data_IF_803939153417
#
_entry.id   IF_803939153417
#
_cell.length_a   1.000
_cell.length_b   1.000
_cell.length_c   1.000
_cell.angle_alpha   90.00
_cell.angle_beta   90.00
_cell.angle_gamma   90.00
#
_symmetry.space_group_name_H-M   'P 1'
#
loop_
_entity.id
_entity.type
_entity.pdbx_description
1 polymer ?
#
# COMPACT_ATOMS: atom_id res chain seq x y z
N UNK A 1 -29.02 24.17 2.53
CA UNK A 1 -29.50 22.79 2.33
C UNK A 1 -29.84 22.28 3.36
N UNK A 2 -30.76 21.27 3.06
CA UNK A 2 -30.76 20.20 4.05
C UNK A 2 -29.72 18.68 4.19
N UNK A 3 -29.31 18.76 5.17
CA UNK A 3 -28.84 17.66 5.30
C UNK A 3 -29.62 16.65 4.87
N UNK A 4 -29.99 16.17 3.89
CA UNK A 4 -30.41 14.44 3.59
C UNK A 4 -29.19 14.14 4.12
N UNK A 5 -29.41 12.74 4.99
CA UNK A 5 -28.99 11.68 5.20
C UNK A 5 -28.32 10.72 4.22
N UNK A 6 -27.00 10.64 3.87
CA UNK A 6 -26.67 9.37 2.96
C UNK A 6 -27.09 8.43 2.95
N UNK A 7 -27.27 7.75 1.64
CA UNK A 7 -28.05 6.53 1.77
C UNK A 7 -27.77 5.39 2.28
N UNK A 8 -28.50 4.65 2.89
CA UNK A 8 -27.88 3.39 4.30
C UNK A 8 -26.79 2.88 3.89
N UNK A 9 -26.69 2.34 2.52
CA UNK A 9 -25.09 1.52 1.89
C UNK A 9 -24.05 2.74 2.22
N UNK A 10 -23.81 4.08 1.79
CA UNK A 10 -23.07 5.09 2.16
C UNK A 10 -22.94 5.70 3.78
N UNK A 11 -23.84 4.57 4.30
CA UNK A 11 -22.81 5.13 5.48
C UNK A 11 -21.58 4.53 6.27
N UNK A 12 -20.98 5.02 7.20
CA UNK A 12 -19.59 5.08 8.03
C UNK A 12 -19.98 3.04 8.34
N UNK A 13 -20.94 2.91 8.90
CA UNK A 13 -21.64 1.60 8.92
C UNK A 13 -21.44 0.83 8.06
N UNK A 14 -21.57 1.04 6.86
CA UNK A 14 -21.79 0.14 5.53
C UNK A 14 -20.27 0.08 5.82
N UNK A 15 -19.39 1.15 5.04
CA UNK A 15 -18.50 1.60 3.85
C UNK A 15 -17.24 1.42 4.99
N UNK A 16 -17.25 1.59 6.43
CA UNK A 16 -15.59 1.89 6.89
C UNK A 16 -15.79 1.19 8.26
N UNK A 17 -16.47 0.89 9.30
CA UNK A 17 -16.69 0.00 10.41
C UNK A 17 -16.18 -1.04 10.23
N UNK A 18 -16.56 -2.44 9.17
CA UNK A 18 -15.56 -3.40 9.09
C UNK A 18 -14.23 -3.49 8.61
N UNK A 19 -13.90 -2.46 8.58
CA UNK A 19 -12.09 -2.64 8.42
C UNK A 19 -12.12 -1.31 10.08
N UNK A 20 -12.48 -0.58 10.00
CA UNK A 20 -11.89 0.22 11.62
C UNK A 20 -12.52 0.11 12.80
N UNK A 21 -13.14 -0.95 13.02
CA UNK A 21 -13.89 -1.91 14.24
C UNK A 21 -13.31 -3.18 14.93
N UNK A 22 -13.45 -3.41 15.95
CA UNK A 22 -12.98 -4.92 16.31
C UNK A 22 -14.56 -5.23 17.23
N UNK A 23 -14.64 -6.57 17.43
CA UNK A 23 -15.02 -7.25 18.40
C UNK A 23 -17.08 -7.00 17.97
N UNK A 24 -17.49 -7.17 16.63
CA UNK A 24 -18.83 -7.28 16.29
C UNK A 24 -19.76 -8.30 15.79
N UNK A 25 -20.56 -8.36 15.21
CA UNK A 25 -21.19 -9.23 14.06
C UNK A 25 -21.99 -8.54 13.51
N UNK A 26 -21.97 -8.44 12.46
CA UNK A 26 -22.66 -7.51 11.27
C UNK A 26 -24.18 -8.48 10.62
N UNK A 27 -25.38 -7.65 10.59
CA UNK A 27 -26.53 -8.37 10.06
C UNK A 27 -27.07 -6.67 8.91
N UNK A 28 -26.74 -7.37 7.77
CA UNK A 28 -27.39 -6.78 6.48
C UNK A 28 -29.29 -6.38 6.67
N UNK A 29 -29.24 -4.79 5.98
CA UNK A 29 -30.61 -4.39 5.87
C UNK A 29 -31.22 -4.48 4.75
N UNK A 30 -32.28 -4.57 4.33
CA UNK A 30 -33.23 -4.55 3.22
C UNK A 30 -32.90 -3.24 2.51
N UNK A 31 -31.84 -1.95 3.10
CA UNK A 31 -31.89 -0.85 2.74
C UNK A 31 -30.29 -0.68 1.97
N UNK A 32 -30.09 -1.52 1.66
CA UNK A 32 -28.35 -2.01 1.70
C UNK A 32 -27.60 -0.90 3.04
N UNK A 33 -27.80 -1.02 3.99
CA UNK A 33 -27.08 -0.83 5.24
C UNK A 33 -27.16 -1.67 5.34
N UNK A 34 -25.95 -1.59 6.94
CA UNK A 34 -25.98 -3.14 7.70
C UNK A 34 -25.82 -2.68 9.32
N UNK A 35 -26.57 -3.45 10.25
CA UNK A 35 -26.76 -3.06 11.92
C UNK A 35 -25.69 -3.79 12.42
N UNK A 36 -24.64 -3.37 13.15
CA UNK A 36 -23.40 -4.05 14.11
C UNK A 36 -24.38 -3.87 15.46
N UNK A 37 -23.93 -5.53 15.91
CA UNK A 37 -23.95 -6.10 17.24
C UNK A 37 -22.30 -6.60 18.00
N UNK A 38 -22.63 -5.71 18.80
CA UNK A 38 -20.91 -5.99 20.02
C UNK A 38 -20.90 -7.41 20.33
N UNK A 39 -19.75 -8.06 19.97
CA UNK A 39 -19.31 -9.37 20.55
C UNK A 39 -19.50 -8.89 22.05
N UNK A 40 -18.79 -8.09 22.65
CA UNK A 40 -18.97 -8.26 24.18
C UNK A 40 -18.89 -7.08 24.60
N UNK A 41 -18.93 -6.04 25.62
CA UNK A 41 -18.75 -4.59 26.19
C UNK A 41 -20.19 -3.78 26.11
N UNK A 42 -20.10 -2.84 26.49
CA UNK A 42 -21.42 -1.81 26.81
C UNK A 42 -21.50 -0.68 25.56
N UNK A 43 -20.77 -1.01 24.33
CA UNK A 43 -20.64 -0.14 23.17
C UNK A 43 -22.00 -1.12 22.27
N UNK A 44 -23.05 0.25 21.76
CA UNK A 44 -23.93 -0.78 21.30
C UNK A 44 -23.83 -1.63 19.71
N UNK A 45 -22.80 -1.15 19.38
CA UNK A 45 -22.14 -1.40 18.05
C UNK A 45 -21.09 -2.89 17.35
N UNK A 46 -19.66 -2.34 18.29
CA UNK A 46 -18.60 -3.47 18.69
C UNK A 46 -17.81 -3.07 20.32
N UNK A 47 -17.44 -4.39 20.22
CA UNK A 47 -16.42 -3.95 21.65
C UNK A 47 -15.08 -3.42 21.38
N UNK A 48 -14.77 -2.84 20.34
CA UNK A 48 -13.73 -1.37 20.30
C UNK A 48 -13.61 -0.92 18.96
N UNK A 49 -13.87 0.37 19.16
CA UNK A 49 -13.86 1.62 17.85
C UNK A 49 -12.50 2.00 17.16
N UNK A 50 -11.37 0.89 16.95
CA UNK A 50 -10.57 0.71 16.39
C UNK A 50 -10.11 -0.90 15.98
N UNK A 51 -8.66 -0.56 14.81
CA UNK A 51 -8.52 -2.25 14.54
C UNK A 51 -7.57 -2.62 15.97
N UNK A 52 -8.37 -3.40 16.92
CA UNK A 52 -7.76 -4.04 18.14
C UNK A 52 -7.33 -5.82 17.77
N UNK A 53 -6.43 -6.10 19.11
CA UNK A 53 -5.85 -7.50 18.96
C UNK A 53 -6.72 -8.75 18.32
N UNK A 54 -8.19 -8.62 17.90
CA UNK A 54 -8.63 -9.78 17.79
C UNK A 54 -8.76 -9.39 16.14
N UNK A 55 -8.79 -8.29 15.90
CA UNK A 55 -8.87 -7.91 14.46
C UNK A 55 -7.63 -8.62 13.76
N UNK A 56 -6.77 -8.84 14.14
CA UNK A 56 -5.43 -9.38 13.75
C UNK A 56 -5.28 -11.26 14.15
N UNK A 57 -5.96 -11.36 15.41
CA UNK A 57 -5.88 -12.72 16.09
C UNK A 57 -7.36 -13.75 16.65
N UNK A 58 -8.35 -12.96 16.18
CA UNK A 58 -9.78 -13.95 16.07
C UNK A 58 -10.03 -13.34 17.46
N UNK A 59 -11.12 -13.86 17.94
CA UNK A 59 -12.06 -13.84 18.96
C UNK A 59 -11.28 -14.66 20.33
N UNK A 60 -10.88 -13.76 21.47
CA UNK A 60 -9.88 -14.25 22.51
C UNK A 60 -11.03 -14.80 23.91
N UNK A 61 -11.88 -14.88 23.10
CA UNK A 61 -12.85 -15.72 24.43
C UNK A 61 -12.65 -16.96 25.56
N UNK A 62 -11.83 -18.00 24.24
CA UNK A 62 -11.30 -19.15 24.71
C UNK A 62 -9.93 -19.39 25.13
N UNK A 63 -9.29 -18.35 24.75
CA UNK A 63 -8.12 -18.07 25.13
C UNK A 63 -8.20 -17.73 26.27
N UNK A 64 -8.71 -16.79 26.86
CA UNK A 64 -8.79 -16.28 28.29
C UNK A 64 -9.39 -17.02 29.14
N UNK A 65 -10.34 -17.91 28.76
CA UNK A 65 -10.98 -18.74 29.66
C UNK A 65 -9.63 -20.30 29.87
N UNK A 66 -9.14 -20.35 28.96
CA UNK A 66 -8.24 -21.52 29.30
C UNK A 66 -7.17 -21.93 30.32
N UNK A 67 -7.58 -22.91 30.46
CA UNK A 67 -6.74 -23.16 31.94
C UNK A 67 -5.38 -23.76 32.24
N UNK A 68 -5.13 -24.46 31.09
CA UNK A 68 -3.36 -25.02 29.68
C UNK A 68 -3.72 -24.69 28.14
N UNK A 69 -2.84 -24.96 27.70
CA UNK A 69 -2.72 -24.66 26.20
C UNK A 69 -3.51 -23.36 25.81
N UNK A 70 -3.81 -22.29 26.32
CA UNK A 70 -4.20 -21.20 25.83
C UNK A 70 -4.04 -20.84 24.17
N UNK A 71 -2.68 -20.70 24.09
CA UNK A 71 -1.97 -20.17 22.70
C UNK A 71 -2.98 -21.52 21.49
N UNK A 72 -3.51 -22.30 21.77
CA UNK A 72 -4.18 -22.97 20.89
C UNK A 72 -5.32 -22.30 20.42
N UNK A 73 -5.99 -21.55 21.76
CA UNK A 73 -7.39 -20.98 21.55
C UNK A 73 -7.13 -19.30 20.66
N UNK A 74 -5.94 -18.69 19.91
CA UNK A 74 -5.88 -17.49 19.68
C UNK A 74 -4.82 -17.82 18.37
N UNK A 75 -5.29 -16.94 17.21
CA UNK A 75 -4.76 -17.10 16.00
C UNK A 75 -3.51 -16.49 15.92
N UNK A 76 -2.32 -16.98 15.96
CA UNK A 76 -1.06 -16.36 15.60
C UNK A 76 -0.36 -15.81 14.25
N UNK A 77 -0.73 -15.09 13.93
CA UNK A 77 -0.05 -14.87 12.35
C UNK A 77 1.32 -15.38 11.52
N UNK A 78 2.02 -15.31 12.91
CA UNK A 78 3.79 -15.87 12.65
C UNK A 78 3.53 -17.04 12.48
N UNK A 79 2.34 -18.27 12.69
CA UNK A 79 2.43 -19.38 12.55
C UNK A 79 1.55 -19.70 10.89
N UNK A 80 0.78 -18.96 10.42
CA UNK A 80 0.22 -19.62 9.27
C UNK A 80 1.11 -19.64 8.59
N UNK A 81 0.65 -19.93 7.23
CA UNK A 81 1.86 -19.62 5.72
C UNK A 81 1.26 -18.50 5.33
N UNK A 82 1.78 -18.13 4.56
CA UNK A 82 2.41 -16.27 3.58
C UNK A 82 0.73 -16.42 3.20
N UNK A 83 0.33 -17.27 2.73
CA UNK A 83 -1.08 -16.51 2.13
C UNK A 83 -1.83 -16.04 3.32
N UNK A 84 -2.38 -17.31 4.44
CA UNK A 84 -3.05 -16.66 5.73
C UNK A 84 -2.46 -15.64 6.48
N UNK A 85 -1.38 -15.50 6.58
CA UNK A 85 -0.86 -14.44 7.44
C UNK A 85 -1.00 -13.31 6.56
N UNK A 86 -0.84 -12.88 5.40
CA UNK A 86 -1.11 -11.99 4.37
C UNK A 86 -2.79 -11.00 4.44
N UNK A 87 -3.31 -12.36 4.12
CA UNK A 87 -5.11 -12.16 4.37
C UNK A 87 -5.05 -11.64 5.49
N UNK A 88 -4.76 -11.51 6.57
CA UNK A 88 -4.91 -10.61 8.15
C UNK A 88 -4.77 -9.21 7.94
N UNK A 89 -3.90 -9.10 6.76
CA UNK A 89 -3.62 -7.56 6.51
C UNK A 89 -4.47 -7.48 5.00
N UNK A 90 -4.98 -8.19 4.33
CA UNK A 90 -5.77 -8.27 3.41
C UNK A 90 -6.75 -7.80 3.58
N UNK A 91 -7.56 -8.05 4.39
CA UNK A 91 -9.08 -7.53 5.33
C UNK A 91 -9.35 -6.52 5.01
N UNK A 92 -8.41 -5.48 5.27
CA UNK A 92 -8.69 -3.97 4.91
C UNK A 92 -7.80 -3.33 3.89
N UNK A 93 -6.67 -4.36 3.43
CA UNK A 93 -5.22 -3.75 3.14
C UNK A 93 -5.20 -4.80 1.58
N UNK A 94 -6.64 -4.53 0.76
CA UNK A 94 -6.27 -5.47 -0.54
C UNK A 94 -8.07 -4.57 -0.95
N UNK A 95 -7.79 -4.47 -2.63
CA UNK A 95 -9.04 -3.70 -3.58
C UNK A 95 -9.82 -4.93 -3.28
N UNK A 96 -11.00 -5.27 -2.36
CA UNK A 96 -11.92 -6.18 -2.45
C UNK A 96 -13.17 -5.73 -2.07
N UNK A 97 -14.44 -6.77 -2.76
CA UNK A 97 -15.91 -6.49 -2.18
C UNK A 97 -16.33 -7.55 -1.77
N UNK A 98 -17.14 -7.40 -0.37
CA UNK A 98 -17.94 -8.56 0.60
C UNK A 98 -18.77 -9.48 -0.44
N UNK A 99 -18.66 -10.77 -0.32
CA UNK A 99 -19.47 -11.80 -1.29
C UNK A 99 -21.03 -11.71 -2.21
N UNK A 100 -21.65 -11.14 -0.80
CA UNK A 100 -23.12 -11.30 -0.81
C UNK A 100 -23.71 -9.84 -1.37
N UNK A 101 -23.04 -9.10 -0.82
CA UNK A 101 -23.90 -7.47 -0.90
C UNK A 101 -22.57 -6.48 -1.17
N UNK A 102 -21.41 -6.38 -1.62
CA UNK A 102 -20.38 -5.77 -2.36
C UNK A 102 -19.95 -4.64 -0.64
N UNK A 103 -19.92 -4.86 0.19
CA UNK A 103 -19.34 -4.31 1.38
C UNK A 103 -18.08 -4.10 1.11
N UNK A 104 -17.06 -3.12 1.01
CA UNK A 104 -15.84 -2.86 1.26
C UNK A 104 -14.77 -3.17 2.21
N UNK A 105 -15.22 -5.16 2.51
CA UNK A 105 -14.62 -5.60 3.54
C UNK A 105 -14.83 -7.24 2.99
N UNK A 106 -14.04 -7.94 3.73
CA UNK A 106 -14.40 -9.84 3.44
C UNK A 106 -15.67 -9.78 4.67
N UNK A 107 -16.65 -10.20 4.22
CA UNK A 107 -17.71 -10.63 4.50
C UNK A 107 -18.86 -11.72 3.92
N UNK A 108 -20.08 -12.68 4.29
CA UNK A 108 -20.54 -13.35 3.81
C UNK A 108 -21.72 -13.49 4.30
N UNK A 109 -22.96 -13.75 4.16
CA UNK A 109 -23.90 -13.65 4.82
C UNK A 109 -24.43 -15.05 5.58
N UNK A 110 -23.61 -16.33 5.54
CA UNK A 110 -23.72 -17.26 5.90
C UNK A 110 -22.60 -17.29 6.94
N UNK A 111 -21.29 -16.84 6.96
CA UNK A 111 -20.48 -17.57 7.42
C UNK A 111 -19.84 -15.99 8.59
N UNK A 112 -20.24 -14.67 7.98
CA UNK A 112 -19.94 -13.37 8.78
C UNK A 112 -18.81 -12.97 8.19
N UNK A 113 -18.09 -12.01 9.24
CA UNK A 113 -16.90 -11.59 8.50
C UNK A 113 -15.61 -12.51 8.74
N UNK A 114 -14.67 -12.00 7.93
CA UNK A 114 -13.52 -13.02 7.59
C UNK A 114 -12.83 -12.91 9.23
N UNK A 115 -12.46 -14.24 9.34
CA UNK A 115 -11.35 -14.31 11.29
C UNK A 115 -9.67 -14.80 10.56
N UNK A 116 -8.86 -14.01 11.40
CA UNK A 116 -7.60 -14.14 10.97
C UNK A 116 -7.44 -15.97 10.75
N UNK A 117 -6.52 -16.58 9.98
CA UNK A 117 -6.45 -18.00 9.70
C UNK A 117 -7.73 -18.75 8.58
N UNK A 118 -8.77 -17.83 8.47
CA UNK A 118 -9.19 -18.84 6.97
C UNK A 118 -8.74 -18.02 5.77
N UNK A 119 -9.65 -18.54 4.85
CA UNK A 119 -9.32 -17.82 3.35
C UNK A 119 -10.32 -16.32 2.95
N UNK A 120 -9.56 -15.47 2.43
CA UNK A 120 -10.03 -13.94 2.42
C UNK A 120 -11.22 -14.36 1.24
N UNK A 121 -10.81 -15.06 0.26
CA UNK A 121 -11.29 -15.26 -0.80
C UNK A 121 -13.19 -16.10 -0.49
N UNK A 122 -12.89 -16.36 0.91
CA UNK A 122 -14.34 -17.01 1.33
C UNK A 122 -15.65 -16.13 1.27
N UNK A 123 -14.77 -14.93 1.44
CA UNK A 123 -15.70 -14.06 1.83
C UNK A 123 -15.38 -12.39 1.26
N UNK A 124 -14.52 -12.66 0.22
CA UNK A 124 -14.65 -10.93 -0.74
C UNK A 124 -14.26 -11.75 -2.01
N UNK A 125 -14.77 -11.16 -3.23
CA UNK A 125 -14.04 -11.18 -4.60
C UNK A 125 -12.98 -9.79 -4.61
N UNK A 126 -12.07 -9.60 -5.22
CA UNK A 126 -10.93 -9.07 -5.53
C UNK A 126 -11.90 -7.66 -6.81
N UNK A 127 -11.36 -6.17 -6.12
CA UNK A 127 -12.19 -4.95 -6.90
C UNK A 127 -10.90 -4.27 -6.93
N UNK A 128 -9.78 -4.92 -7.39
CA UNK A 128 -8.32 -4.35 -7.49
C UNK A 128 -8.16 -3.55 -8.68
N UNK A 129 -7.80 -2.31 -8.70
CA UNK A 129 -7.65 -1.11 -9.97
C UNK A 129 -6.34 -1.11 -10.09
N UNK A 130 -5.88 -1.99 -11.41
CA UNK A 130 -4.09 -1.28 -11.55
C UNK A 130 -4.11 -0.65 -13.16
N UNK A 131 -3.01 0.24 -12.93
CA UNK A 131 -2.38 0.37 -14.29
C UNK A 131 -1.84 -0.40 -15.11
N UNK A 132 -1.58 -0.06 -16.61
CA UNK A 132 -1.07 -0.45 -18.13
C UNK A 132 0.23 -1.63 -17.00
N UNK A 133 0.83 -0.75 -16.36
CA UNK A 133 2.04 -1.61 -15.54
C UNK A 133 1.91 -2.38 -14.37
N UNK A 134 0.29 -2.60 -14.19
CA UNK A 134 0.18 -3.65 -12.55
C UNK A 134 0.33 -2.95 -11.37
N UNK A 135 0.83 -1.96 -11.46
CA UNK A 135 0.98 -1.22 -9.90
C UNK A 135 -0.42 -0.60 -9.82
N UNK A 136 -1.27 0.06 -8.31
CA UNK A 136 -1.96 0.36 -8.14
C UNK A 136 -2.42 1.87 -8.50
N UNK A 137 -4.24 1.61 -9.20
CA UNK A 137 -4.38 2.90 -9.10
C UNK A 137 -5.28 3.68 -7.61
N UNK A 138 -5.66 2.83 -6.91
CA UNK A 138 -6.66 3.15 -5.78
C UNK A 138 -6.05 2.81 -4.40
N UNK A 139 -6.78 3.23 -3.08
CA UNK A 139 -6.55 3.13 -2.21
C UNK A 139 -6.47 1.68 -1.56
N UNK A 140 -5.54 1.16 -0.51
CA UNK A 140 -6.23 -0.16 -0.25
C UNK A 140 -5.61 -1.49 -0.64
N UNK A 141 -4.63 -1.22 -1.69
CA UNK A 141 -4.05 -2.34 -2.90
C UNK A 141 -3.00 -3.03 -2.48
N UNK A 142 -2.64 -2.59 -1.19
CA UNK A 142 -1.02 -3.13 -0.73
C UNK A 142 -1.06 -4.79 -0.90
N UNK A 143 -2.02 -5.88 -0.32
CA UNK A 143 -1.92 -7.09 -0.70
C UNK A 143 -1.86 -7.99 -2.26
N UNK A 144 -2.54 -7.17 -2.96
CA UNK A 144 -2.52 -7.40 -3.68
C UNK A 144 -1.19 -6.73 -5.40
N UNK A 145 -0.63 -6.16 -4.66
CA UNK A 145 0.23 -5.47 -5.43
C UNK A 145 1.58 -6.57 -4.78
N UNK A 146 1.38 -6.73 -3.27
CA UNK A 146 2.30 -7.62 -3.03
C UNK A 146 2.63 -8.97 -3.45
N UNK A 147 0.94 -9.74 -3.34
CA UNK A 147 0.87 -10.96 -4.11
C UNK A 147 1.14 -11.21 -5.66
N UNK A 148 1.43 -9.95 -6.82
CA UNK A 148 1.64 -10.17 -7.71
C UNK A 148 3.28 -9.68 -7.88
N UNK A 149 4.08 -8.92 -7.04
CA UNK A 149 5.18 -8.92 -6.73
C UNK A 149 6.24 -10.37 -6.93
N UNK A 150 7.30 -9.93 -6.91
CA UNK A 150 8.64 -11.40 -6.95
C UNK A 150 8.14 -11.55 -5.06
N UNK A 151 8.25 -10.29 -4.33
CA UNK A 151 8.41 -10.69 -3.10
C UNK A 151 7.17 -11.84 -2.54
N UNK A 152 5.91 -11.50 -2.81
CA UNK A 152 4.85 -12.67 -2.71
C UNK A 152 5.22 -13.80 -3.44
N UNK A 153 5.25 -14.10 -4.74
CA UNK A 153 5.34 -14.71 -6.02
C UNK A 153 6.25 -15.82 -5.35
N UNK A 154 7.89 -15.17 -5.11
CA UNK A 154 8.54 -15.97 -5.37
C UNK A 154 9.44 -16.18 -3.88
N UNK A 155 9.07 -15.49 -2.75
CA UNK A 155 9.63 -15.67 -1.52
C UNK A 155 9.00 -15.68 -0.76
N UNK A 156 7.89 -15.82 -1.03
CA UNK A 156 6.48 -16.20 0.20
C UNK A 156 6.42 -15.30 1.01
N UNK A 157 6.99 -13.69 0.98
CA UNK A 157 7.55 -12.91 1.99
C UNK A 157 6.03 -11.98 2.67
N UNK A 158 6.00 -11.81 3.98
CA UNK A 158 4.44 -11.72 4.66
C UNK A 158 4.22 -9.98 4.68
N UNK A 159 3.41 -9.48 5.06
CA UNK A 159 3.16 -8.00 5.67
C UNK A 159 4.09 -7.63 7.21
N UNK A 160 4.11 -8.66 7.95
CA UNK A 160 5.45 -8.38 8.71
C UNK A 160 6.82 -8.69 8.75
N UNK A 161 6.90 -8.44 7.27
CA UNK A 161 8.44 -8.76 7.29
C UNK A 161 9.47 -8.08 5.95
N UNK A 162 8.27 -7.00 5.85
CA UNK A 162 7.66 -5.98 5.78
C UNK A 162 7.59 -5.21 6.96
N UNK A 163 6.34 -5.03 8.14
CA UNK A 163 6.23 -4.01 8.96
C UNK A 163 6.42 -4.79 10.53
N UNK A 164 6.35 -3.92 12.04
CA UNK A 164 5.72 -4.09 12.79
C UNK A 164 4.40 -3.91 13.48
N UNK A 165 3.48 -5.17 13.32
CA UNK A 165 1.58 -4.63 13.40
C UNK A 165 1.76 -4.31 15.16
N UNK A 166 2.98 -4.77 15.92
CA UNK A 166 2.80 -4.21 17.31
C UNK A 166 3.47 -2.45 17.33
N UNK A 167 4.00 -2.41 16.77
CA UNK A 167 4.82 -0.76 16.71
C UNK A 167 5.34 -0.53 17.86
N UNK A 168 6.49 -1.79 17.95
CA UNK A 168 7.09 -1.81 18.91
C UNK A 168 8.55 -0.56 18.96
N UNK A 169 8.56 0.11 17.69
CA UNK A 169 9.45 0.96 16.78
C UNK A 169 9.05 2.37 16.62
N UNK A 170 7.53 2.81 17.47
CA UNK A 170 5.97 3.86 16.71
C UNK A 170 7.21 5.11 17.08
N UNK A 171 7.77 5.23 18.05
CA UNK A 171 8.22 6.49 18.06
C UNK A 171 9.96 6.66 17.48
N UNK A 172 10.01 5.92 16.05
CA UNK A 172 11.28 6.21 15.87
C UNK A 172 11.26 5.82 14.24
N UNK A 173 10.16 4.71 14.12
CA UNK A 173 10.10 4.47 12.14
C UNK A 173 8.50 4.91 12.16
N UNK A 174 7.94 5.78 10.92
CA UNK A 174 6.88 5.91 10.52
C UNK A 174 5.97 4.82 9.93
N UNK A 175 5.09 4.78 9.66
CA UNK A 175 4.40 3.22 8.83
C UNK A 175 4.41 2.03 9.58
N UNK A 176 4.88 2.05 11.25
CA UNK A 176 5.20 0.78 11.42
C UNK A 176 6.37 0.00 11.46
N UNK A 177 7.51 0.21 10.31
CA UNK A 177 8.38 -0.52 10.11
C UNK A 177 9.18 -1.25 11.14
N UNK A 178 10.23 -2.49 10.47
CA UNK A 178 11.10 -3.32 11.67
C UNK A 178 12.20 -2.01 11.48
N UNK A 179 12.49 -1.39 10.45
CA UNK A 179 13.86 -1.47 10.55
C UNK A 179 13.83 0.31 9.60
N UNK A 180 14.36 1.11 9.44
CA UNK A 180 14.59 2.80 9.58
C UNK A 180 14.48 2.41 7.24
N UNK A 181 13.66 2.77 6.82
CA UNK A 181 13.99 3.20 5.21
C UNK A 181 14.47 4.25 4.81
N UNK A 182 14.70 4.89 5.83
CA UNK A 182 15.33 6.69 5.12
C UNK A 182 16.95 6.39 5.12
N UNK A 183 17.52 5.41 5.38
CA UNK A 183 19.11 5.06 5.47
C UNK A 183 19.02 3.49 4.42
N UNK A 184 18.35 3.30 4.07
CA UNK A 184 18.08 1.69 3.41
C UNK A 184 17.98 0.56 3.89
N UNK A 185 18.28 0.54 5.14
CA UNK A 185 18.74 -0.60 6.06
C UNK A 185 17.02 -1.79 6.10
N UNK A 186 15.71 -1.01 5.77
CA UNK A 186 14.95 -1.85 5.82
C UNK A 186 15.03 -3.12 4.40
N UNK A 187 15.46 -2.51 2.98
CA UNK A 187 15.54 -3.29 1.81
C UNK A 187 16.97 -3.82 2.03
N UNK A 188 17.96 -3.49 2.11
CA UNK A 188 19.67 -3.84 2.82
C UNK A 188 19.85 -5.22 3.22
N UNK A 189 18.73 -4.64 4.25
CA UNK A 189 18.74 -6.17 5.37
C UNK A 189 18.65 -7.52 4.29
N UNK A 190 18.20 -7.81 3.30
CA UNK A 190 17.74 -9.05 2.78
C UNK A 190 18.70 -8.53 1.27
N UNK A 191 18.34 -7.33 0.62
CA UNK A 191 19.26 -7.35 -1.19
C UNK A 191 20.24 -7.60 -0.75
N UNK A 192 21.30 -6.59 0.00
CA UNK A 192 22.63 -6.58 0.26
C UNK A 192 22.83 -8.10 0.06
N UNK A 193 22.59 -9.37 0.61
CA UNK A 193 22.97 -10.36 0.32
C UNK A 193 22.35 -11.27 -0.70
N UNK A 194 21.05 -10.65 -1.10
CA UNK A 194 20.67 -11.89 -2.52
C UNK A 194 20.56 -10.95 -3.80
N UNK A 195 20.69 -9.51 -3.63
CA UNK A 195 20.84 -9.05 -4.94
C UNK A 195 22.30 -8.67 -5.56
N UNK A 196 23.48 -8.15 -4.25
CA UNK A 196 24.61 -7.88 -4.42
C UNK A 196 25.60 -8.90 -3.93
N UNK A 197 25.43 -9.77 -3.74
CA UNK A 197 26.78 -10.94 -2.96
C UNK A 197 27.23 -10.45 -1.85
N UNK A 198 26.58 -9.44 -1.08
CA UNK A 198 27.26 -9.00 0.16
C UNK A 198 28.07 -8.07 -0.07
N UNK A 199 28.26 -7.21 -1.54
CA UNK A 199 28.59 -5.80 -2.09
C UNK A 199 28.17 -4.42 -1.89
N UNK A 200 28.88 -4.27 -0.71
CA UNK A 200 28.20 -3.05 -0.12
C UNK A 200 28.71 -1.43 -1.10
N UNK A 201 29.55 -1.68 -1.96
CA UNK A 201 29.98 -0.72 -3.18
C UNK A 201 29.20 -1.19 -4.25
N UNK A 202 28.37 -2.24 -4.64
CA UNK A 202 27.84 -2.54 -5.38
C UNK A 202 26.66 -1.52 -5.16
N UNK A 203 26.00 -1.83 -3.82
CA UNK A 203 24.68 -1.07 -3.89
C UNK A 203 24.64 0.03 -3.43
N UNK A 204 25.83 0.86 -3.19
CA UNK A 204 26.43 2.48 -2.88
C UNK A 204 26.16 2.63 -4.61
N UNK A 205 26.72 2.45 -5.55
CA UNK A 205 26.84 2.73 -6.63
C UNK A 205 25.12 2.31 -7.34
N UNK A 206 24.48 1.20 -6.74
CA UNK A 206 23.15 0.73 -7.93
C UNK A 206 21.92 1.89 -8.11
N UNK A 207 21.95 2.84 -7.11
CA UNK A 207 20.63 3.82 -7.00
C UNK A 207 21.18 5.06 -8.45
N UNK A 208 22.73 5.14 -8.74
CA UNK A 208 22.69 6.29 -9.84
C UNK A 208 23.08 7.64 -8.87
N UNK A 209 22.66 7.52 -7.48
CA UNK A 209 22.56 8.87 -6.93
C UNK A 209 23.25 8.71 -5.56
N UNK A 210 23.89 9.98 -4.86
CA UNK A 210 24.14 9.83 -3.23
C UNK A 210 23.43 9.14 -2.80
N UNK A 211 24.37 7.87 -2.06
CA UNK A 211 23.58 6.60 -1.47
C UNK A 211 23.91 7.62 0.75
N UNK A 212 22.98 8.32 0.52
CA UNK A 212 23.14 8.95 2.10
C UNK A 212 21.95 9.15 3.12
N UNK A 213 21.83 8.95 4.02
CA UNK A 213 21.01 9.54 4.87
C UNK A 213 21.58 11.25 5.36
N UNK A 214 20.56 11.80 4.29
CA UNK A 214 20.51 12.58 4.45
C UNK A 214 19.40 13.05 6.23
N UNK A 215 20.07 13.69 7.47
CA UNK A 215 19.98 13.48 8.65
C UNK A 215 18.54 14.52 9.40
N UNK A 216 17.49 15.11 8.15
CA UNK A 216 16.29 16.09 8.09
C UNK A 216 15.15 15.00 8.01
N UNK A 217 15.78 13.78 6.62
CA UNK A 217 14.83 12.72 6.92
C UNK A 217 14.00 13.18 4.86
N UNK A 218 14.63 14.49 4.55
CA UNK A 218 13.70 15.18 3.76
C UNK A 218 13.87 14.94 2.28
N UNK A 219 14.94 14.29 1.80
CA UNK A 219 15.74 13.77 0.50
C UNK A 219 15.33 12.31 0.33
N UNK A 220 14.34 12.27 -0.85
CA UNK A 220 14.39 10.42 -1.04
C UNK A 220 15.32 10.16 -2.24
N UNK A 221 16.48 10.72 -2.18
CA UNK A 221 17.34 10.95 -3.06
C UNK A 221 18.64 9.69 -2.77
N UNK A 222 18.44 8.15 -3.71
CA UNK A 222 19.12 7.53 -3.36
C UNK A 222 18.63 6.40 -2.72
N UNK A 223 16.71 6.68 -2.12
CA UNK A 223 16.41 5.70 -1.48
C UNK A 223 15.79 4.37 -2.31
N UNK A 224 15.85 3.29 -2.08
CA UNK A 224 14.76 2.25 -2.22
C UNK A 224 13.49 2.29 -2.69
N UNK A 225 13.31 3.13 -1.41
CA UNK A 225 12.04 3.54 -1.38
C UNK A 225 11.29 4.04 -2.62
N UNK A 226 12.42 5.07 -3.03
CA UNK A 226 12.09 6.59 -3.67
C UNK A 226 11.79 5.87 -5.16
N UNK A 227 12.47 4.63 -5.34
CA UNK A 227 12.38 4.19 -7.08
C UNK A 227 11.60 3.01 -6.66
N UNK A 228 11.67 2.56 -6.12
CA UNK A 228 11.06 1.18 -6.16
C UNK A 228 9.45 0.98 -5.39
N UNK A 229 9.35 2.00 -4.95
CA UNK A 229 7.44 2.19 -4.02
C UNK A 229 7.21 3.54 -4.40
N UNK A 230 6.89 3.82 -5.83
CA UNK A 230 6.55 5.07 -6.73
C UNK A 230 4.86 4.73 -6.38
N UNK A 231 4.80 6.59 -6.05
CA UNK A 231 3.48 6.56 -5.63
C UNK A 231 2.03 6.80 -6.91
N UNK A 232 2.16 5.43 -7.60
CA UNK A 232 1.44 5.45 -8.84
C UNK A 232 -0.52 5.74 -8.36
N UNK A 233 -0.28 5.70 -6.92
CA UNK A 233 -1.85 5.47 -7.00
C UNK A 233 -2.57 6.35 -6.09
N UNK A 234 -3.39 6.98 -5.89
CA UNK A 234 -3.96 7.80 -5.15
C UNK A 234 -5.27 7.30 -4.23
N UNK A 235 -5.30 7.67 -2.72
CA UNK A 235 -6.61 7.64 -1.74
C UNK A 235 -6.92 9.01 -1.84
N UNK A 236 -6.21 10.26 -1.50
CA UNK A 236 -6.94 11.55 -1.59
C UNK A 236 -6.85 12.28 -2.93
N UNK A 237 -6.15 12.11 -3.62
CA UNK A 237 -5.49 12.84 -4.73
C UNK A 237 -4.00 13.00 -5.33
N UNK A 238 -4.08 13.21 -6.26
CA UNK A 238 -2.97 13.31 -7.23
C UNK A 238 -2.03 14.91 -7.04
N UNK A 239 -0.94 14.97 -6.98
CA UNK A 239 -0.26 16.22 -6.84
C UNK A 239 0.44 16.80 -8.20
N UNK A 240 -0.13 17.82 -8.54
CA UNK A 240 -0.28 18.89 -10.21
C UNK A 240 1.24 19.25 -10.51
N UNK A 241 2.22 19.06 -9.40
CA UNK A 241 3.24 19.75 -9.92
C UNK A 241 4.37 18.32 -10.42
N UNK A 242 3.76 17.32 -9.38
CA UNK A 242 4.78 16.05 -9.79
C UNK A 242 4.33 14.80 -10.45
N UNK A 243 2.63 14.76 -10.77
CA UNK A 243 1.61 14.11 -11.02
C UNK A 243 1.61 13.20 -9.98
N UNK A 244 2.28 12.68 -8.66
CA UNK A 244 2.48 11.80 -8.15
C UNK A 244 1.14 11.43 -7.16
N UNK A 245 0.49 9.95 -6.85
CA UNK A 245 -0.81 9.83 -5.72
C UNK A 245 0.27 10.15 -4.10
N UNK A 246 -0.84 9.48 -3.44
CA UNK A 246 -0.48 9.73 -1.99
C UNK A 246 0.31 8.71 -1.48
N UNK A 247 -0.04 7.19 -2.26
CA UNK A 247 0.23 5.68 -1.85
C UNK A 247 1.31 4.96 -2.45
N UNK A 248 2.23 4.58 -1.96
CA UNK A 248 3.70 3.87 -2.13
C UNK A 248 2.96 2.57 -2.56
N UNK A 249 3.69 2.09 -4.06
CA UNK A 249 2.90 0.89 -4.34
C UNK A 249 3.87 -0.20 -3.85
N UNK A 250 3.47 -1.30 -3.52
CA UNK A 250 3.92 -2.38 -2.87
C UNK A 250 4.32 -3.75 -4.13
N UNK A 251 4.28 -3.25 -5.35
CA UNK A 251 4.83 -3.96 -6.34
C UNK A 251 6.41 -4.30 -6.37
N UNK A 252 6.98 -3.35 -5.65
CA UNK A 252 8.27 -2.91 -5.69
C UNK A 252 9.25 -2.65 -6.89
N UNK A 253 8.82 -2.56 -8.02
CA UNK A 253 9.00 -2.27 -9.64
C UNK A 253 9.44 -1.05 -9.61
N UNK A 254 10.41 -0.64 -10.59
CA UNK A 254 10.55 0.47 -10.88
C UNK A 254 9.98 0.88 -11.97
N UNK A 255 9.00 1.88 -11.80
CA UNK A 255 8.34 2.40 -13.06
C UNK A 255 9.06 3.25 -14.04
N UNK A 256 9.36 2.46 -15.02
CA UNK A 256 10.15 3.79 -15.91
C UNK A 256 9.62 4.59 -17.11
N UNK A 257 9.86 5.58 -17.23
CA UNK A 257 9.60 6.58 -17.83
C UNK A 257 8.63 6.49 -19.15
N UNK A 258 9.57 4.97 -19.92
CA UNK A 258 8.89 4.59 -21.02
C UNK A 258 7.25 3.87 -21.13
N UNK A 259 7.35 3.15 -19.08
CA UNK A 259 5.99 2.91 -19.25
C UNK A 259 4.40 3.80 -19.08
N UNK A 260 5.42 5.14 -18.97
CA UNK A 260 4.58 6.48 -19.12
C UNK A 260 4.32 6.77 -20.10
N UNK A 261 5.82 7.04 -21.57
CA UNK A 261 5.40 7.50 -22.74
C UNK A 261 4.25 6.56 -23.65
N UNK A 262 4.25 5.20 -22.69
CA UNK A 262 3.73 4.06 -23.84
C UNK A 262 2.24 4.40 -23.51
N UNK A 263 1.94 4.80 -22.18
CA UNK A 263 0.10 4.99 -21.73
C UNK A 263 -0.33 6.05 -22.86
N UNK A 264 0.76 7.30 -23.32
CA UNK A 264 0.29 8.87 -23.75
C UNK A 264 0.62 8.44 -25.14
N UNK A 265 1.09 7.79 -25.54
CA UNK A 265 0.95 6.85 -27.23
C UNK A 265 -0.38 6.02 -27.74
N UNK A 266 -0.36 5.27 -26.14
CA UNK A 266 -2.07 4.10 -26.30
C UNK A 266 -2.93 5.01 -26.34
N UNK A 267 -2.85 6.03 -25.70
CA UNK A 267 -4.18 7.06 -25.24
C UNK A 267 -4.33 8.32 -27.18
N UNK A 268 -3.41 8.28 -27.55
CA UNK A 268 -2.90 9.36 -28.36
C UNK A 268 -3.14 10.20 -28.33
N UNK A 269 -2.57 11.19 -26.67
CA UNK A 269 -2.58 12.57 -26.28
C UNK A 269 -1.60 12.73 -26.36
N UNK A 270 -1.54 13.99 -26.00
CA UNK A 270 -0.23 15.11 -26.21
C UNK A 270 0.14 15.48 -24.87
N UNK A 271 -0.62 15.51 -23.65
CA UNK A 271 -1.39 16.23 -22.64
C UNK A 271 -2.29 15.09 -22.10
N UNK A 272 -2.01 14.65 -20.97
CA UNK A 272 -3.06 13.77 -20.00
C UNK A 272 -3.06 14.93 -18.24
N UNK A 273 -4.36 14.75 -17.94
CA UNK A 273 -4.33 15.07 -16.04
C UNK A 273 -3.62 14.36 -15.51
N UNK A 274 -3.06 14.55 -13.79
CA UNK A 274 -2.81 13.70 -13.05
C UNK A 274 -3.63 12.96 -12.26
N UNK A 275 -3.69 11.38 -12.22
CA UNK A 275 -4.36 10.34 -12.28
C UNK A 275 -4.85 10.01 -13.42
N UNK A 276 -4.52 10.38 -14.84
CA UNK A 276 -5.13 10.03 -15.83
C UNK A 276 -4.37 8.77 -16.49
N UNK A 277 -2.55 8.35 -16.04
CA UNK A 277 -1.57 7.47 -16.57
C UNK A 277 -0.87 7.02 -15.26
N UNK A 278 -0.03 6.09 -14.95
CA UNK A 278 1.07 5.47 -14.21
C UNK A 278 1.67 6.80 -14.14
N UNK A 279 2.51 7.24 -12.78
CA UNK A 279 3.52 8.14 -13.08
C UNK A 279 5.00 7.14 -12.75
N UNK A 280 5.87 7.54 -13.33
CA UNK A 280 7.31 6.49 -13.27
C UNK A 280 8.34 7.15 -12.11
N UNK A 281 9.27 6.47 -11.90
CA UNK A 281 9.94 6.64 -10.93
C UNK A 281 10.90 8.11 -10.89
N UNK A 282 10.74 8.65 -11.14
CA UNK A 282 11.57 10.05 -11.52
C UNK A 282 11.34 10.99 -11.36
N UNK A 283 10.11 11.49 -12.22
CA UNK A 283 9.47 12.64 -11.75
C UNK A 283 8.96 13.72 -10.34
N UNK A 284 8.45 12.73 -9.20
CA UNK A 284 8.55 13.06 -8.23
C UNK A 284 9.95 14.08 -7.73
N UNK A 285 11.29 13.81 -7.87
CA UNK A 285 12.43 13.66 -7.55
C UNK A 285 12.54 14.99 -8.78
N UNK A 286 12.09 15.11 -10.25
CA UNK A 286 12.60 15.53 -11.36
C UNK A 286 11.84 16.57 -12.26
N UNK A 287 10.53 16.83 -11.08
CA UNK A 287 9.83 17.74 -11.39
C UNK A 287 10.53 19.56 -11.58
N UNK A 288 9.81 20.41 -12.53
CA UNK A 288 10.90 21.50 -12.53
C UNK A 288 10.79 22.51 -11.53
N UNK A 289 11.55 22.40 -10.10
CA UNK A 289 11.73 23.44 -9.31
C UNK A 289 12.72 23.94 -10.22
N UNK A 290 12.57 25.42 -9.98
CA UNK A 290 13.47 26.44 -10.74
C UNK A 290 14.24 26.91 -9.72
N UNK A 291 14.26 26.50 -8.44
CA UNK A 291 15.61 26.22 -7.38
C UNK A 291 16.97 25.32 -7.64
N UNK A 292 16.21 24.23 -8.55
CA UNK A 292 17.69 23.49 -8.85
C UNK A 292 18.29 23.85 -10.26
N UNK A 293 17.94 24.97 -11.14
CA UNK A 293 18.81 25.80 -11.75
C UNK A 293 19.82 26.34 -11.41
N UNK A 294 19.78 27.16 -10.12
CA UNK A 294 20.70 27.88 -9.46
C UNK A 294 21.73 27.89 -8.60
N UNK A 295 21.73 26.61 -7.82
CA UNK A 295 22.59 25.90 -7.13
C UNK A 295 23.24 24.58 -7.59
N UNK A 296 22.24 23.59 -8.33
CA UNK A 296 22.95 22.31 -8.27
C UNK A 296 24.06 22.01 -9.72
N UNK A 297 23.97 22.56 -10.80
CA UNK A 297 24.31 22.17 -11.91
C UNK A 297 23.88 21.21 -13.07
N UNK A 298 23.37 20.31 -12.33
CA UNK A 298 23.24 18.97 -13.07
C UNK A 298 21.65 18.31 -12.84
N UNK A 299 20.83 19.23 -13.08
CA UNK A 299 19.23 18.70 -12.79
C UNK A 299 18.93 18.42 -14.08
N UNK A 300 18.51 16.74 -13.85
CA UNK A 300 17.70 16.61 -15.24
C UNK A 300 16.16 17.67 -15.30
N UNK A 301 16.21 17.61 -16.72
CA UNK A 301 14.99 18.72 -16.78
C UNK A 301 14.40 17.72 -18.09
N UNK A 302 12.87 17.85 -18.07
CA UNK A 302 12.45 17.21 -19.28
C UNK A 302 12.13 19.26 -19.83
N UNK A 303 11.94 19.03 -20.95
CA UNK A 303 12.08 20.26 -21.94
C UNK A 303 11.27 20.79 -21.58
N UNK A 304 9.81 20.87 -21.08
CA UNK A 304 8.86 21.85 -19.97
C UNK A 304 8.94 21.50 -18.48
N UNK A 305 8.87 20.62 -18.14
CA UNK A 305 9.07 20.54 -16.73
C UNK A 305 7.90 20.43 -16.23
N UNK A 306 6.59 20.33 -17.24
CA UNK A 306 5.05 19.66 -17.09
C UNK A 306 5.03 18.33 -16.81
N UNK A 307 4.33 17.94 -15.72
CA UNK A 307 4.18 16.14 -15.25
C UNK A 307 3.11 16.13 -16.23
N UNK A 308 2.05 16.85 -17.24
CA UNK A 308 0.69 16.32 -18.34
C UNK A 308 1.39 16.31 -19.05
N UNK A 309 2.31 16.86 -19.65
CA UNK A 309 3.00 16.50 -21.08
C UNK A 309 4.25 15.24 -21.53
N UNK A 310 3.55 14.86 -22.37
CA UNK A 310 4.40 13.65 -22.79
C UNK A 310 5.81 14.21 -23.29
N UNK A 311 6.26 15.12 -23.34
CA UNK A 311 7.71 15.53 -23.93
C UNK A 311 8.90 15.98 -22.48
N UNK A 312 8.13 16.17 -21.51
CA UNK A 312 8.49 15.97 -19.92
C UNK A 312 9.15 14.46 -20.12
N UNK A 313 8.19 13.58 -20.19
CA UNK A 313 8.72 12.06 -19.99
C UNK A 313 9.61 11.20 -20.85
N UNK A 314 9.35 11.87 -22.37
CA UNK A 314 10.20 11.51 -23.24
C UNK A 314 11.52 12.14 -23.12
N UNK A 315 11.64 13.22 -22.46
CA UNK A 315 12.92 13.47 -21.59
C UNK A 315 13.40 12.95 -20.45
N UNK A 316 12.36 12.53 -19.52
CA UNK A 316 13.30 11.41 -18.32
C UNK A 316 13.85 10.26 -19.43
N UNK A 317 12.87 9.49 -20.20
CA UNK A 317 13.15 8.26 -20.70
C UNK A 317 14.74 8.07 -21.63
N UNK A 318 15.26 9.43 -22.55
CA UNK A 318 16.22 9.73 -22.99
C UNK A 318 17.53 9.70 -21.90
N UNK A 319 17.04 10.38 -20.65
CA UNK A 319 18.10 10.68 -19.41
C UNK A 319 18.22 8.99 -18.52
N UNK A 320 16.83 7.98 -18.70
CA UNK A 320 17.18 7.06 -18.11
C UNK A 320 17.70 6.14 -18.95
N UNK A 321 17.59 5.96 -20.48
CA UNK A 321 18.55 5.22 -20.94
C UNK A 321 20.22 5.49 -20.81
N UNK A 322 20.43 6.34 -20.78
CA UNK A 322 21.98 7.49 -20.22
C UNK A 322 22.41 6.81 -19.57
N UNK A 323 21.98 6.62 -18.62
CA UNK A 323 22.37 5.83 -16.69
C UNK A 323 22.35 4.95 -16.42
N UNK A 324 21.14 3.81 -17.61
CA UNK A 324 20.80 2.28 -17.07
C UNK A 324 20.14 2.16 -18.46
N UNK A 325 21.60 1.39 -19.11
CA UNK A 325 21.19 0.72 -20.25
C UNK A 325 20.96 -0.68 -20.59
#
# INVERSE_FOLDING_TARGET
>A
KKNEQPHPSLSADATCFGCHATGFSLIERTDGGVDFTPNSGSNPRWTTNRVGCERCHGPASEHVSATSNYALYITNPALLDADRANEVCGQCHSGINGFDNELPYGWHSTMGTFQPGETLASFAVSTTEVWSNGTAKGPHQQLDELLSSPHGTGYALRCFDCHDPHDSQADTFTSSLRLDHRNNSLCASCHLALSFDNDEDELEDHPEHYYGHEPDGTSQIGRCTGCHMVRTGAGIGFNDSTGAGDLASHSFAVVTPQETVDEFDNLGASELEPGEFPIHSCVECHEYNLWRKTDAGSGFAGTTGDPTLIETHEAHQLSYEAKFP
#
